data_IF_930655997297
#
_entry.id   IF_930655997297
#
_cell.length_a   1.000
_cell.length_b   1.000
_cell.length_c   1.000
_cell.angle_alpha   90.00
_cell.angle_beta   90.00
_cell.angle_gamma   90.00
#
_symmetry.space_group_name_H-M   'P 1'
#
loop_
_entity.id
_entity.type
_entity.pdbx_description
1 polymer ?
2 non-polymer ?
3 non-polymer ?
4 water ?
#
# COMPACT_ATOMS: atom_id res chain seq x y z
N UNK A 1 21.08 -8.13 -14.02
CA UNK A 1 21.70 -8.51 -12.73
C UNK A 1 21.11 -7.59 -11.64
N UNK A 2 20.39 -8.25 -10.73
CA UNK A 2 19.81 -7.64 -9.57
C UNK A 2 20.46 -8.21 -8.30
N UNK A 3 21.05 -7.31 -7.51
CA UNK A 3 21.75 -7.65 -6.30
C UNK A 3 21.08 -6.92 -5.11
N UNK A 4 20.59 -7.68 -4.14
CA UNK A 4 19.81 -7.17 -2.97
C UNK A 4 20.64 -7.27 -1.73
N UNK A 5 20.83 -6.17 -1.01
CA UNK A 5 21.46 -6.17 0.29
C UNK A 5 20.34 -6.09 1.33
N UNK A 6 20.45 -6.93 2.35
CA UNK A 6 19.46 -7.05 3.38
C UNK A 6 20.14 -7.13 4.70
N UNK A 7 19.37 -6.91 5.75
CA UNK A 7 19.83 -7.02 7.15
C UNK A 7 19.30 -5.91 8.03
N UNK A 8 19.62 -6.01 9.32
CA UNK A 8 19.13 -5.03 10.28
C UNK A 8 19.84 -3.68 10.18
N UNK A 9 19.21 -2.71 10.79
CA UNK A 9 19.76 -1.41 10.99
C UNK A 9 21.15 -1.58 11.69
N UNK A 10 22.19 -0.92 11.19
CA UNK A 10 23.53 -1.00 11.81
C UNK A 10 24.41 -2.12 11.31
N UNK A 11 23.89 -2.95 10.38
CA UNK A 11 24.66 -3.99 9.72
C UNK A 11 25.71 -3.52 8.70
N UNK A 12 25.72 -2.26 8.34
CA UNK A 12 26.66 -1.74 7.36
C UNK A 12 26.18 -1.87 5.91
N UNK A 13 24.94 -2.33 5.68
CA UNK A 13 24.48 -2.63 4.34
C UNK A 13 24.41 -1.40 3.45
N UNK A 14 24.12 -0.22 3.99
CA UNK A 14 24.14 0.96 3.14
C UNK A 14 25.56 1.22 2.56
N UNK A 15 26.51 1.13 3.47
CA UNK A 15 27.92 1.42 3.20
C UNK A 15 28.46 0.41 2.23
N UNK A 16 28.14 -0.86 2.46
CA UNK A 16 28.61 -1.90 1.58
C UNK A 16 28.01 -1.83 0.17
N UNK A 17 26.73 -1.48 0.08
CA UNK A 17 26.07 -1.33 -1.18
C UNK A 17 26.72 -0.26 -2.09
N UNK A 18 26.98 0.91 -1.50
CA UNK A 18 27.66 2.03 -2.14
C UNK A 18 29.09 1.63 -2.54
N UNK A 19 29.74 0.88 -1.67
CA UNK A 19 31.06 0.33 -1.97
C UNK A 19 31.00 -0.64 -3.18
N UNK A 20 29.98 -1.50 -3.23
CA UNK A 20 29.84 -2.37 -4.39
C UNK A 20 29.47 -1.55 -5.70
N UNK A 21 28.55 -0.57 -5.61
CA UNK A 21 28.22 0.29 -6.73
C UNK A 21 29.49 0.94 -7.38
N UNK A 22 30.35 1.50 -6.55
CA UNK A 22 31.58 2.17 -7.04
C UNK A 22 32.56 1.17 -7.60
N UNK A 23 32.62 -0.01 -6.99
CA UNK A 23 33.52 -1.04 -7.44
C UNK A 23 33.10 -1.54 -8.81
N UNK A 24 31.82 -1.82 -9.00
CA UNK A 24 31.35 -2.40 -10.27
C UNK A 24 31.38 -1.37 -11.38
N UNK A 25 31.14 -0.09 -11.02
CA UNK A 25 31.26 1.04 -11.96
C UNK A 25 32.69 1.15 -12.53
N UNK A 26 33.68 1.06 -11.64
CA UNK A 26 35.12 1.05 -12.02
C UNK A 26 35.46 -0.11 -12.95
N UNK A 27 34.91 -1.29 -12.70
CA UNK A 27 35.11 -2.47 -13.55
C UNK A 27 34.34 -2.43 -14.88
N UNK A 28 33.63 -1.33 -15.14
CA UNK A 28 32.95 -1.10 -16.41
C UNK A 28 31.50 -1.57 -16.54
N UNK A 29 30.86 -2.03 -15.46
CA UNK A 29 29.41 -2.33 -15.46
C UNK A 29 28.66 -1.03 -15.45
N UNK A 30 27.43 -1.06 -15.93
CA UNK A 30 26.55 0.06 -15.89
C UNK A 30 25.70 -0.21 -14.66
N UNK A 31 25.77 0.65 -13.67
CA UNK A 31 25.24 0.28 -12.38
C UNK A 31 24.17 1.25 -11.92
N UNK A 32 23.13 0.72 -11.26
CA UNK A 32 22.20 1.55 -10.49
C UNK A 32 22.25 1.18 -8.99
N UNK A 33 21.97 2.15 -8.13
CA UNK A 33 21.84 1.94 -6.71
C UNK A 33 20.59 2.61 -6.21
N UNK A 34 19.71 1.85 -5.60
CA UNK A 34 18.44 2.40 -5.07
C UNK A 34 18.29 1.93 -3.63
N UNK A 35 17.63 2.74 -2.79
CA UNK A 35 17.24 2.28 -1.46
C UNK A 35 15.72 2.01 -1.39
N UNK A 36 15.31 1.16 -0.46
CA UNK A 36 13.91 0.93 -0.17
C UNK A 36 13.64 1.17 1.31
N UNK A 37 12.56 1.88 1.65
CA UNK A 37 11.68 2.59 0.74
C UNK A 37 12.39 3.82 0.14
N UNK A 38 11.88 4.31 -0.97
CA UNK A 38 12.49 5.41 -1.68
C UNK A 38 12.93 5.00 -3.07
N UNK A 39 13.90 5.73 -3.58
CA UNK A 39 14.48 5.51 -4.90
C UNK A 39 13.75 6.08 -6.09
N UNK A 40 12.56 6.63 -5.87
CA UNK A 40 11.81 7.36 -6.88
C UNK A 40 11.21 8.56 -6.17
N UNK A 41 10.73 9.53 -6.94
CA UNK A 41 10.07 10.75 -6.39
C UNK A 41 8.89 10.40 -5.45
N UNK A 42 7.95 9.59 -5.94
CA UNK A 42 6.86 9.11 -5.12
C UNK A 42 7.34 8.30 -3.91
N UNK A 43 8.25 7.34 -4.16
CA UNK A 43 8.86 6.50 -3.11
C UNK A 43 9.46 7.27 -1.96
N UNK A 44 10.13 8.39 -2.27
CA UNK A 44 10.77 9.22 -1.20
C UNK A 44 9.75 9.95 -0.37
N UNK A 45 8.66 10.38 -0.99
CA UNK A 45 7.50 10.91 -0.26
C UNK A 45 6.94 9.87 0.68
N UNK A 46 6.83 8.61 0.22
CA UNK A 46 6.34 7.55 1.11
C UNK A 46 7.33 7.24 2.20
N UNK A 47 8.63 7.29 1.87
CA UNK A 47 9.65 7.01 2.81
C UNK A 47 9.53 8.01 3.99
N UNK A 48 9.40 9.30 3.66
CA UNK A 48 9.28 10.37 4.68
C UNK A 48 8.06 10.14 5.61
N UNK A 49 6.94 9.68 5.02
CA UNK A 49 5.77 9.33 5.81
C UNK A 49 6.11 8.20 6.76
N UNK A 50 6.68 7.13 6.21
CA UNK A 50 7.07 5.98 6.99
C UNK A 50 8.05 6.35 8.10
N UNK A 51 8.98 7.27 7.87
CA UNK A 51 9.97 7.61 8.91
C UNK A 51 9.45 8.67 9.89
N UNK A 52 8.47 9.48 9.49
CA UNK A 52 7.98 10.59 10.29
C UNK A 52 6.76 10.24 11.16
N UNK A 53 5.77 9.62 10.53
CA UNK A 53 4.41 9.60 11.08
C UNK A 53 4.18 8.40 11.94
N UNK A 54 3.18 8.46 12.80
CA UNK A 54 2.85 7.35 13.68
C UNK A 54 1.91 6.53 12.82
N UNK A 55 2.37 5.35 12.40
CA UNK A 55 1.57 4.47 11.54
C UNK A 55 1.35 3.15 12.20
N UNK A 56 0.16 2.61 12.04
CA UNK A 56 -0.08 1.24 12.37
C UNK A 56 0.67 0.31 11.45
N UNK A 57 0.82 -0.93 11.84
CA UNK A 57 1.63 -1.82 11.07
C UNK A 57 1.07 -2.25 9.70
N UNK A 58 -0.24 -2.20 9.52
CA UNK A 58 -0.88 -2.63 8.24
C UNK A 58 -0.72 -1.55 7.20
N UNK A 59 -0.90 -0.30 7.62
CA UNK A 59 -0.68 0.85 6.78
C UNK A 59 0.82 0.92 6.35
N UNK A 60 1.72 0.74 7.30
CA UNK A 60 3.16 0.65 7.00
C UNK A 60 3.51 -0.39 5.94
N UNK A 61 2.98 -1.59 6.11
CA UNK A 61 3.17 -2.67 5.16
C UNK A 61 2.78 -2.22 3.75
N UNK A 62 1.62 -1.59 3.62
CA UNK A 62 1.08 -1.19 2.36
C UNK A 62 1.89 -0.08 1.71
N UNK A 63 2.38 0.88 2.52
CA UNK A 63 3.27 1.92 2.02
C UNK A 63 4.65 1.38 1.62
N UNK A 64 5.25 0.45 2.37
CA UNK A 64 6.52 -0.14 1.92
C UNK A 64 6.32 -0.83 0.56
N UNK A 65 5.17 -1.51 0.38
CA UNK A 65 4.93 -2.16 -0.90
C UNK A 65 4.64 -1.17 -2.02
N UNK A 66 3.91 -0.10 -1.73
CA UNK A 66 3.67 0.96 -2.74
C UNK A 66 4.95 1.54 -3.27
N UNK A 67 5.86 1.82 -2.36
CA UNK A 67 7.17 2.34 -2.73
C UNK A 67 7.92 1.35 -3.62
N UNK A 68 7.82 0.07 -3.27
CA UNK A 68 8.46 -0.98 -4.05
C UNK A 68 7.88 -1.04 -5.46
N UNK A 69 6.54 -1.00 -5.55
CA UNK A 69 5.84 -1.11 -6.80
C UNK A 69 6.32 0.03 -7.72
N UNK A 70 6.41 1.23 -7.16
CA UNK A 70 6.85 2.39 -7.94
C UNK A 70 8.26 2.19 -8.43
N UNK A 71 9.13 1.75 -7.53
CA UNK A 71 10.52 1.51 -7.90
C UNK A 71 10.72 0.42 -8.96
N UNK A 72 10.00 -0.70 -8.78
CA UNK A 72 10.04 -1.78 -9.72
C UNK A 72 9.64 -1.25 -11.12
N UNK A 73 8.47 -0.60 -11.19
CA UNK A 73 7.92 -0.22 -12.47
C UNK A 73 8.65 0.90 -13.16
N UNK A 74 9.02 1.93 -12.42
CA UNK A 74 9.65 3.09 -12.97
C UNK A 74 11.14 2.87 -13.27
N UNK A 75 11.85 2.10 -12.46
CA UNK A 75 13.36 2.03 -12.54
C UNK A 75 13.95 0.64 -12.74
N UNK A 76 13.59 -0.32 -11.89
CA UNK A 76 14.26 -1.58 -11.86
C UNK A 76 13.98 -2.38 -13.14
N UNK A 77 12.71 -2.49 -13.51
CA UNK A 77 12.38 -3.31 -14.67
C UNK A 77 13.05 -2.69 -15.94
N UNK A 78 12.99 -1.35 -16.12
CA UNK A 78 13.73 -0.75 -17.29
C UNK A 78 15.25 -0.88 -17.17
N UNK A 79 15.79 -0.76 -15.95
CA UNK A 79 17.26 -0.88 -15.74
C UNK A 79 17.72 -2.30 -16.13
N UNK A 80 17.00 -3.29 -15.65
CA UNK A 80 17.33 -4.70 -15.98
C UNK A 80 17.26 -5.00 -17.48
N UNK A 81 16.27 -4.45 -18.14
CA UNK A 81 16.10 -4.70 -19.56
C UNK A 81 17.29 -4.11 -20.33
N UNK A 82 17.87 -3.02 -19.81
CA UNK A 82 19.10 -2.43 -20.34
C UNK A 82 20.42 -3.07 -19.79
N UNK A 83 20.37 -4.27 -19.23
CA UNK A 83 21.52 -4.92 -18.63
C UNK A 83 22.33 -4.05 -17.70
N UNK A 84 21.67 -3.17 -16.94
CA UNK A 84 22.34 -2.50 -15.80
C UNK A 84 22.41 -3.48 -14.62
N UNK A 85 23.45 -3.35 -13.81
CA UNK A 85 23.56 -4.05 -12.52
C UNK A 85 22.79 -3.17 -11.55
N UNK A 86 21.69 -3.72 -11.05
CA UNK A 86 20.84 -2.99 -10.10
C UNK A 86 21.16 -3.51 -8.70
N UNK A 87 21.62 -2.57 -7.84
CA UNK A 87 21.93 -2.83 -6.46
C UNK A 87 20.82 -2.22 -5.60
N UNK A 88 20.25 -3.03 -4.74
CA UNK A 88 19.18 -2.53 -3.85
C UNK A 88 19.61 -2.53 -2.39
N UNK A 89 19.45 -1.41 -1.70
CA UNK A 89 19.72 -1.33 -0.28
C UNK A 89 18.37 -1.63 0.39
N UNK A 90 18.18 -2.89 0.74
CA UNK A 90 16.92 -3.51 1.15
C UNK A 90 16.02 -3.92 0.00
N UNK A 91 15.26 -4.97 0.23
CA UNK A 91 14.27 -5.42 -0.74
C UNK A 91 13.27 -6.31 0.00
N UNK A 92 12.86 -7.44 -0.57
CA UNK A 92 11.63 -8.11 -0.14
C UNK A 92 11.80 -8.82 1.20
N UNK A 93 13.02 -9.22 1.53
CA UNK A 93 13.28 -9.96 2.77
C UNK A 93 13.16 -9.02 3.97
N UNK A 94 13.54 -7.74 3.80
CA UNK A 94 13.30 -6.73 4.82
C UNK A 94 11.84 -6.60 5.19
N UNK A 95 10.94 -6.63 4.21
CA UNK A 95 9.52 -6.59 4.51
C UNK A 95 9.07 -7.79 5.33
N UNK A 96 9.46 -8.98 4.94
CA UNK A 96 9.05 -10.20 5.63
C UNK A 96 9.65 -10.18 7.06
N UNK A 97 10.93 -9.86 7.15
CA UNK A 97 11.61 -9.80 8.46
C UNK A 97 11.06 -8.68 9.37
N UNK A 98 10.80 -7.51 8.85
CA UNK A 98 10.33 -6.41 9.71
C UNK A 98 8.81 -6.48 10.00
N UNK A 99 8.00 -6.59 8.96
CA UNK A 99 6.54 -6.57 9.14
C UNK A 99 5.96 -7.95 9.59
N UNK A 100 6.64 -9.01 9.19
CA UNK A 100 6.25 -10.43 9.48
C UNK A 100 6.87 -10.90 10.81
N UNK A 101 8.19 -11.13 10.85
CA UNK A 101 8.82 -11.68 12.07
C UNK A 101 8.85 -10.66 13.18
N UNK A 102 9.06 -9.40 12.84
CA UNK A 102 9.05 -8.36 13.84
C UNK A 102 7.65 -7.92 14.33
N UNK A 103 6.79 -7.41 13.44
CA UNK A 103 5.51 -6.84 13.85
C UNK A 103 4.37 -7.89 13.89
N UNK A 104 4.63 -9.14 13.46
CA UNK A 104 3.63 -10.20 13.55
C UNK A 104 2.59 -10.35 12.44
N UNK A 105 2.79 -9.69 11.30
CA UNK A 105 1.84 -9.78 10.18
C UNK A 105 2.11 -11.12 9.51
N UNK A 106 1.13 -11.58 8.76
CA UNK A 106 1.22 -12.91 8.15
C UNK A 106 2.28 -12.96 7.03
N UNK A 107 3.21 -13.89 7.15
CA UNK A 107 4.36 -13.97 6.22
C UNK A 107 3.95 -14.37 4.81
N UNK A 108 3.01 -15.32 4.66
CA UNK A 108 2.54 -15.71 3.34
C UNK A 108 1.83 -14.52 2.68
N UNK A 109 1.03 -13.77 3.44
CA UNK A 109 0.38 -12.55 2.93
C UNK A 109 1.44 -11.54 2.48
N UNK A 110 2.48 -11.38 3.27
CA UNK A 110 3.60 -10.50 2.84
C UNK A 110 4.28 -10.96 1.57
N UNK A 111 4.54 -12.27 1.47
CA UNK A 111 5.10 -12.84 0.24
C UNK A 111 4.23 -12.60 -0.96
N UNK A 112 2.91 -12.70 -0.82
CA UNK A 112 2.00 -12.33 -1.95
C UNK A 112 2.01 -10.85 -2.32
N UNK A 113 2.01 -9.97 -1.33
CA UNK A 113 2.20 -8.57 -1.64
C UNK A 113 3.51 -8.30 -2.35
N UNK A 114 4.60 -8.90 -1.88
CA UNK A 114 5.94 -8.78 -2.50
C UNK A 114 5.91 -9.22 -3.96
N UNK A 115 5.32 -10.38 -4.22
CA UNK A 115 5.15 -10.85 -5.60
C UNK A 115 4.45 -9.86 -6.49
N UNK A 116 3.31 -9.35 -6.01
CA UNK A 116 2.50 -8.34 -6.71
C UNK A 116 3.31 -7.04 -6.97
N UNK A 117 4.00 -6.55 -5.98
CA UNK A 117 4.70 -5.28 -6.15
C UNK A 117 5.88 -5.38 -7.13
N UNK A 118 6.51 -6.54 -7.11
CA UNK A 118 7.72 -6.79 -7.89
C UNK A 118 7.39 -7.31 -9.27
N UNK A 119 6.13 -7.66 -9.51
CA UNK A 119 5.78 -8.37 -10.77
C UNK A 119 6.60 -9.66 -10.84
N UNK A 120 6.87 -10.28 -9.71
CA UNK A 120 7.71 -11.47 -9.69
C UNK A 120 9.20 -11.29 -9.93
N UNK A 121 9.72 -10.05 -10.13
CA UNK A 121 11.17 -9.83 -10.24
C UNK A 121 11.87 -10.25 -8.91
N UNK A 122 12.88 -11.14 -9.03
CA UNK A 122 13.64 -11.74 -7.92
C UNK A 122 15.14 -11.42 -8.11
N UNK A 123 15.90 -11.20 -6.99
CA UNK A 123 17.33 -10.94 -7.15
C UNK A 123 18.06 -12.16 -7.71
N UNK A 124 19.15 -11.92 -8.40
CA UNK A 124 20.11 -12.99 -8.72
C UNK A 124 20.83 -13.44 -7.48
N UNK A 125 21.05 -12.51 -6.56
CA UNK A 125 21.66 -12.87 -5.32
C UNK A 125 21.22 -11.83 -4.30
N UNK A 126 21.01 -12.31 -3.09
CA UNK A 126 20.76 -11.48 -1.92
C UNK A 126 21.93 -11.66 -0.95
N UNK A 127 22.53 -10.52 -0.62
CA UNK A 127 23.51 -10.48 0.45
C UNK A 127 22.85 -10.11 1.79
N UNK A 128 22.74 -11.09 2.71
CA UNK A 128 22.32 -10.85 4.07
C UNK A 128 23.50 -10.52 4.94
N UNK A 129 23.57 -9.28 5.39
CA UNK A 129 24.62 -8.84 6.29
C UNK A 129 24.15 -9.03 7.74
N UNK A 130 24.49 -10.19 8.27
CA UNK A 130 24.12 -10.62 9.59
C UNK A 130 25.07 -10.06 10.61
N UNK A 131 24.53 -9.59 11.73
CA UNK A 131 25.30 -8.96 12.78
C UNK A 131 24.55 -9.07 14.07
N UNK A 132 25.27 -9.35 15.17
CA UNK A 132 24.55 -9.28 16.43
C UNK A 132 23.94 -7.90 16.72
N UNK A 133 22.70 -7.96 17.25
CA UNK A 133 21.98 -6.74 17.58
C UNK A 133 22.80 -5.80 18.46
N UNK A 134 23.47 -6.37 19.47
CA UNK A 134 24.28 -5.54 20.37
C UNK A 134 25.35 -4.79 19.63
N UNK A 135 25.99 -5.43 18.68
CA UNK A 135 27.03 -4.76 17.88
C UNK A 135 26.38 -3.69 16.98
N UNK A 136 25.27 -4.05 16.34
CA UNK A 136 24.57 -3.06 15.52
C UNK A 136 24.12 -1.82 16.34
N UNK A 137 23.57 -2.06 17.52
CA UNK A 137 23.19 -0.93 18.37
C UNK A 137 24.40 -0.07 18.79
N UNK A 138 25.52 -0.72 19.10
CA UNK A 138 26.77 0.02 19.41
C UNK A 138 27.18 0.93 18.27
N UNK A 139 27.18 0.39 17.05
CA UNK A 139 27.48 1.20 15.87
C UNK A 139 26.48 2.31 15.59
N UNK A 140 25.18 2.02 15.70
CA UNK A 140 24.20 3.11 15.60
C UNK A 140 24.40 4.16 16.70
N UNK A 141 24.73 3.72 17.92
CA UNK A 141 24.95 4.66 19.03
C UNK A 141 26.00 5.71 18.61
N UNK A 142 27.10 5.28 17.97
CA UNK A 142 28.16 6.20 17.47
C UNK A 142 27.68 7.24 16.47
N UNK A 143 26.68 6.90 15.65
CA UNK A 143 26.06 7.87 14.76
C UNK A 143 24.84 8.48 15.42
N UNK A 144 24.68 8.23 16.72
CA UNK A 144 23.61 8.86 17.51
C UNK A 144 22.20 8.37 17.12
N UNK A 145 22.09 7.08 16.77
CA UNK A 145 20.81 6.42 16.43
C UNK A 145 20.55 5.26 17.39
N UNK A 146 19.29 5.10 17.77
CA UNK A 146 18.84 4.19 18.82
C UNK A 146 17.67 3.44 18.21
N UNK A 147 17.72 2.13 18.29
CA UNK A 147 16.65 1.29 17.77
C UNK A 147 16.38 0.28 18.85
N UNK A 148 15.23 -0.35 18.73
CA UNK A 148 14.66 -1.21 19.73
C UNK A 148 15.26 -2.60 19.69
N UNK A 149 16.00 -2.93 20.76
CA UNK A 149 16.64 -4.22 20.87
C UNK A 149 15.72 -5.44 20.81
N UNK A 150 14.60 -5.37 21.53
CA UNK A 150 13.70 -6.52 21.53
C UNK A 150 13.20 -6.78 20.09
N UNK A 151 12.82 -5.71 19.43
CA UNK A 151 12.29 -5.77 18.08
C UNK A 151 13.38 -6.30 17.11
N UNK A 152 14.56 -5.73 17.19
CA UNK A 152 15.66 -6.15 16.31
C UNK A 152 16.13 -7.56 16.51
N UNK A 153 15.95 -8.15 17.71
CA UNK A 153 16.33 -9.55 17.91
C UNK A 153 15.42 -10.44 17.12
N UNK A 154 14.11 -10.11 17.12
CA UNK A 154 13.14 -10.87 16.32
C UNK A 154 13.45 -10.72 14.85
N UNK A 155 13.78 -9.52 14.46
CA UNK A 155 14.05 -9.25 13.01
C UNK A 155 15.29 -10.01 12.54
N UNK A 156 16.36 -9.95 13.32
CA UNK A 156 17.57 -10.68 12.97
C UNK A 156 17.29 -12.18 12.76
N UNK A 157 16.59 -12.79 13.72
CA UNK A 157 16.17 -14.21 13.63
C UNK A 157 15.38 -14.47 12.38
N UNK A 158 14.44 -13.58 12.09
CA UNK A 158 13.65 -13.71 10.86
C UNK A 158 14.51 -13.74 9.64
N UNK A 159 15.38 -12.75 9.50
CA UNK A 159 16.36 -12.76 8.41
C UNK A 159 17.11 -14.10 8.25
N UNK A 160 17.63 -14.63 9.37
CA UNK A 160 18.41 -15.88 9.33
C UNK A 160 17.55 -17.06 8.88
N UNK A 161 16.35 -17.16 9.42
CA UNK A 161 15.41 -18.18 8.95
C UNK A 161 15.10 -18.04 7.45
N UNK A 162 14.97 -16.81 6.95
CA UNK A 162 14.72 -16.60 5.54
C UNK A 162 15.93 -17.00 4.71
N UNK A 163 17.15 -16.78 5.20
CA UNK A 163 18.36 -17.16 4.44
C UNK A 163 18.48 -18.70 4.25
N UNK A 164 17.96 -19.49 5.18
CA UNK A 164 17.85 -20.99 5.05
C UNK A 164 16.80 -21.43 4.05
N UNK A 165 15.61 -20.83 4.16
CA UNK A 165 14.45 -21.20 3.33
C UNK A 165 14.61 -20.63 1.91
N UNK A 166 14.66 -19.29 1.77
CA UNK A 166 14.63 -18.58 0.44
C UNK A 166 15.84 -18.94 -0.42
N UNK A 167 15.70 -18.66 -1.72
CA UNK A 167 16.70 -19.03 -2.72
C UNK A 167 17.79 -17.95 -2.77
N UNK A 168 19.06 -18.34 -3.05
CA UNK A 168 20.09 -17.37 -3.49
C UNK A 168 20.42 -16.27 -2.47
N UNK A 169 20.30 -16.63 -1.20
CA UNK A 169 20.62 -15.76 -0.06
C UNK A 169 21.89 -16.24 0.61
N UNK A 170 22.94 -15.42 0.57
CA UNK A 170 24.21 -15.75 1.20
C UNK A 170 24.36 -14.92 2.47
N UNK A 171 24.68 -15.57 3.57
CA UNK A 171 24.90 -14.89 4.85
C UNK A 171 26.33 -14.39 4.91
N UNK A 172 26.51 -13.09 5.14
CA UNK A 172 27.80 -12.42 5.27
C UNK A 172 27.95 -12.04 6.73
N UNK A 173 29.13 -12.29 7.29
CA UNK A 173 29.44 -11.86 8.64
C UNK A 173 29.74 -10.36 8.61
N UNK A 174 28.73 -9.56 8.89
CA UNK A 174 28.86 -8.12 8.85
C UNK A 174 29.49 -7.56 10.12
N UNK A 175 29.84 -8.40 11.10
CA UNK A 175 30.57 -7.90 12.27
C UNK A 175 32.01 -7.50 11.99
N UNK A 176 32.62 -7.95 10.92
CA UNK A 176 34.03 -7.59 10.67
C UNK A 176 34.21 -6.14 10.27
N UNK A 177 35.44 -5.80 9.92
CA UNK A 177 35.76 -4.49 9.40
C UNK A 177 35.33 -4.43 7.95
N UNK A 178 35.29 -3.21 7.48
CA UNK A 178 34.75 -2.84 6.21
C UNK A 178 35.34 -3.62 5.10
N UNK A 179 36.67 -3.78 5.10
CA UNK A 179 37.29 -4.35 3.92
C UNK A 179 37.12 -5.83 4.00
N UNK A 180 37.10 -6.34 5.20
CA UNK A 180 36.94 -7.76 5.40
C UNK A 180 35.51 -8.19 4.97
N UNK A 181 34.53 -7.38 5.28
CA UNK A 181 33.13 -7.65 4.92
C UNK A 181 33.01 -7.59 3.38
N UNK A 182 33.63 -6.56 2.77
CA UNK A 182 33.55 -6.37 1.34
C UNK A 182 34.19 -7.54 0.59
N UNK A 183 35.26 -8.11 1.16
CA UNK A 183 35.89 -9.28 0.58
C UNK A 183 34.96 -10.47 0.54
N UNK A 184 34.25 -10.71 1.65
CA UNK A 184 33.21 -11.79 1.69
C UNK A 184 32.09 -11.47 0.66
N UNK A 185 31.72 -10.22 0.56
CA UNK A 185 30.70 -9.84 -0.46
C UNK A 185 31.22 -10.20 -1.90
N UNK A 186 32.44 -9.79 -2.25
CA UNK A 186 33.00 -10.13 -3.56
C UNK A 186 33.07 -11.67 -3.76
N UNK A 187 33.42 -12.39 -2.72
CA UNK A 187 33.45 -13.87 -2.79
C UNK A 187 32.08 -14.40 -3.14
N UNK A 188 31.07 -14.03 -2.36
CA UNK A 188 29.73 -14.48 -2.65
C UNK A 188 29.30 -14.01 -4.05
N UNK A 189 29.70 -12.83 -4.51
CA UNK A 189 29.29 -12.39 -5.86
C UNK A 189 29.97 -13.21 -6.95
N UNK A 190 31.18 -13.70 -6.70
CA UNK A 190 31.86 -14.51 -7.69
C UNK A 190 31.09 -15.84 -7.94
N UNK A 191 30.19 -16.31 -7.06
CA UNK A 191 29.18 -17.39 -7.45
C UNK A 191 28.04 -17.02 -8.50
N UNK A 192 27.81 -15.74 -8.78
CA UNK A 192 26.89 -15.35 -9.84
C UNK A 192 27.23 -13.98 -10.43
N UNK B 1 -22.95 1.10 13.27
CA UNK B 1 -23.68 1.26 12.00
C UNK B 1 -22.70 1.89 10.99
N UNK B 2 -22.40 1.10 9.97
CA UNK B 2 -21.53 1.55 8.86
C UNK B 2 -22.31 1.59 7.56
N UNK B 3 -22.35 2.77 6.93
CA UNK B 3 -23.11 2.98 5.71
C UNK B 3 -22.14 3.44 4.60
N UNK B 4 -22.02 2.61 3.54
CA UNK B 4 -21.08 2.88 2.43
C UNK B 4 -21.77 3.39 1.20
N UNK B 5 -21.34 4.54 0.70
CA UNK B 5 -21.88 5.03 -0.58
C UNK B 5 -20.87 4.68 -1.67
N UNK B 6 -21.36 4.09 -2.78
CA UNK B 6 -20.52 3.65 -3.84
C UNK B 6 -21.11 4.11 -5.16
N UNK B 7 -20.25 4.12 -6.17
CA UNK B 7 -20.62 4.46 -7.56
C UNK B 7 -19.58 5.27 -8.30
N UNK B 8 -19.86 5.48 -9.59
CA UNK B 8 -18.93 6.17 -10.47
C UNK B 8 -18.90 7.64 -10.17
N UNK B 9 -17.83 8.26 -10.66
CA UNK B 9 -17.68 9.71 -10.66
C UNK B 9 -18.93 10.32 -11.39
N UNK B 10 -19.56 11.32 -10.80
CA UNK B 10 -20.71 11.98 -11.33
C UNK B 10 -22.02 11.38 -10.88
N UNK B 11 -21.98 10.35 -10.04
CA UNK B 11 -23.20 9.73 -9.52
C UNK B 11 -23.89 10.47 -8.45
N UNK B 12 -23.29 11.55 -7.92
CA UNK B 12 -23.94 12.30 -6.88
C UNK B 12 -23.62 11.75 -5.48
N UNK B 13 -22.77 10.74 -5.37
CA UNK B 13 -22.63 10.09 -4.07
C UNK B 13 -22.02 11.02 -3.01
N UNK B 14 -21.15 11.94 -3.39
CA UNK B 14 -20.60 12.89 -2.40
C UNK B 14 -21.71 13.72 -1.80
N UNK B 15 -22.56 14.25 -2.67
CA UNK B 15 -23.65 15.12 -2.28
C UNK B 15 -24.62 14.39 -1.40
N UNK B 16 -24.97 13.18 -1.82
CA UNK B 16 -25.91 12.41 -1.07
C UNK B 16 -25.43 11.96 0.28
N UNK B 17 -24.15 11.63 0.41
CA UNK B 17 -23.59 11.19 1.66
C UNK B 17 -23.66 12.33 2.69
N UNK B 18 -23.34 13.54 2.23
CA UNK B 18 -23.39 14.76 3.04
C UNK B 18 -24.83 15.04 3.48
N UNK B 19 -25.75 14.88 2.54
CA UNK B 19 -27.17 14.98 2.81
C UNK B 19 -27.58 13.98 3.89
N UNK B 20 -27.14 12.74 3.79
CA UNK B 20 -27.47 11.76 4.82
C UNK B 20 -26.85 12.10 6.16
N UNK B 21 -25.57 12.48 6.15
CA UNK B 21 -24.90 12.90 7.36
C UNK B 21 -25.71 13.99 8.14
N UNK B 22 -26.16 15.04 7.45
CA UNK B 22 -26.91 16.13 8.08
C UNK B 22 -28.29 15.69 8.51
N UNK B 23 -28.93 14.82 7.74
CA UNK B 23 -30.21 14.30 8.14
C UNK B 23 -30.12 13.47 9.46
N UNK B 24 -29.13 12.59 9.54
CA UNK B 24 -29.03 11.68 10.66
C UNK B 24 -28.62 12.40 11.93
N UNK B 25 -27.76 13.42 11.75
CA UNK B 25 -27.34 14.32 12.81
C UNK B 25 -28.58 14.97 13.42
N UNK B 26 -29.43 15.59 12.58
CA UNK B 26 -30.70 16.24 13.01
C UNK B 26 -31.64 15.29 13.80
N UNK B 27 -31.74 14.03 13.37
CA UNK B 27 -32.50 12.98 14.05
C UNK B 27 -31.86 12.49 15.36
N UNK B 28 -30.70 13.03 15.70
CA UNK B 28 -30.02 12.73 16.96
C UNK B 28 -29.04 11.58 16.96
N UNK B 29 -28.66 11.05 15.78
CA UNK B 29 -27.57 10.06 15.75
C UNK B 29 -26.26 10.81 15.88
N UNK B 30 -25.24 10.12 16.41
CA UNK B 30 -23.89 10.65 16.45
C UNK B 30 -23.30 10.14 15.17
N UNK B 31 -22.85 11.04 14.30
CA UNK B 31 -22.50 10.67 12.92
C UNK B 31 -21.11 11.09 12.54
N UNK B 32 -20.43 10.24 11.76
CA UNK B 32 -19.17 10.58 11.07
C UNK B 32 -19.31 10.41 9.55
N UNK B 33 -18.62 11.29 8.81
CA UNK B 33 -18.54 11.24 7.36
C UNK B 33 -17.09 11.31 6.95
N UNK B 34 -16.68 10.32 6.16
CA UNK B 34 -15.28 10.22 5.65
C UNK B 34 -15.29 9.89 4.16
N UNK B 35 -14.33 10.45 3.42
CA UNK B 35 -14.11 10.06 2.04
C UNK B 35 -12.89 9.11 1.89
N UNK B 36 -12.96 8.23 0.88
CA UNK B 36 -11.85 7.39 0.48
C UNK B 36 -11.46 7.71 -0.98
N UNK B 37 -10.17 7.81 -1.28
CA UNK B 37 -9.10 7.86 -0.31
C UNK B 37 -9.19 9.21 0.44
N UNK B 38 -8.53 9.29 1.59
CA UNK B 38 -8.57 10.39 2.50
C UNK B 38 -9.21 10.05 3.82
N UNK B 39 -9.69 11.10 4.47
CA UNK B 39 -10.32 11.04 5.79
C UNK B 39 -9.44 10.99 7.01
N UNK B 40 -8.12 10.92 6.81
CA UNK B 40 -7.13 11.09 7.87
C UNK B 40 -5.99 11.93 7.30
N UNK B 41 -5.14 12.47 8.17
CA UNK B 41 -3.96 13.27 7.73
C UNK B 41 -3.09 12.48 6.69
N UNK B 42 -2.68 11.28 7.07
CA UNK B 42 -1.88 10.43 6.20
C UNK B 42 -2.67 10.11 4.90
N UNK B 43 -3.93 9.72 5.08
CA UNK B 43 -4.87 9.48 3.97
C UNK B 43 -4.99 10.57 2.93
N UNK B 44 -5.05 11.82 3.41
CA UNK B 44 -5.17 12.94 2.51
C UNK B 44 -3.92 13.19 1.72
N UNK B 45 -2.76 12.97 2.36
CA UNK B 45 -1.48 12.98 1.67
C UNK B 45 -1.50 11.96 0.54
N UNK B 46 -1.98 10.76 0.82
CA UNK B 46 -2.05 9.72 -0.21
C UNK B 46 -3.04 10.09 -1.31
N UNK B 47 -4.17 10.66 -0.91
CA UNK B 47 -5.16 11.08 -1.85
C UNK B 47 -4.56 12.08 -2.85
N UNK B 48 -3.79 13.04 -2.34
CA UNK B 48 -3.13 14.05 -3.16
C UNK B 48 -2.19 13.37 -4.17
N UNK B 49 -1.39 12.40 -3.70
CA UNK B 49 -0.50 11.60 -4.60
C UNK B 49 -1.32 10.90 -5.66
N UNK B 50 -2.37 10.19 -5.24
CA UNK B 50 -3.23 9.47 -6.17
C UNK B 50 -3.86 10.38 -7.23
N UNK B 51 -4.26 11.60 -6.86
CA UNK B 51 -4.94 12.50 -7.82
C UNK B 51 -3.96 13.37 -8.63
N UNK B 52 -2.71 13.48 -8.22
CA UNK B 52 -1.68 14.32 -8.87
C UNK B 52 -0.74 13.56 -9.80
N UNK B 53 -0.22 12.44 -9.31
CA UNK B 53 1.01 11.83 -9.87
C UNK B 53 0.62 10.81 -10.88
N UNK B 54 1.55 10.47 -11.75
CA UNK B 54 1.35 9.49 -12.81
C UNK B 54 1.78 8.18 -12.14
N UNK B 55 0.81 7.32 -11.83
CA UNK B 55 1.08 6.12 -11.09
C UNK B 55 0.64 4.96 -11.93
N UNK B 56 1.43 3.91 -11.88
CA UNK B 56 1.00 2.65 -12.39
C UNK B 56 -0.16 2.08 -11.52
N UNK B 57 -0.91 1.14 -12.07
CA UNK B 57 -2.07 0.63 -11.43
C UNK B 57 -1.79 -0.22 -10.20
N UNK B 58 -0.61 -0.82 -10.07
CA UNK B 58 -0.31 -1.61 -8.87
C UNK B 58 -0.04 -0.70 -7.70
N UNK B 59 0.79 0.30 -7.92
CA UNK B 59 1.11 1.29 -6.92
C UNK B 59 -0.18 1.98 -6.45
N UNK B 60 -1.03 2.41 -7.37
CA UNK B 60 -2.34 2.97 -7.01
C UNK B 60 -3.14 2.07 -6.06
N UNK B 61 -3.28 0.80 -6.41
CA UNK B 61 -4.02 -0.15 -5.60
C UNK B 61 -3.49 -0.17 -4.20
N UNK B 62 -2.17 -0.21 -4.05
CA UNK B 62 -1.54 -0.27 -2.73
C UNK B 62 -1.75 1.00 -1.94
N UNK B 63 -1.69 2.14 -2.61
CA UNK B 63 -1.99 3.43 -1.93
C UNK B 63 -3.50 3.60 -1.52
N UNK B 64 -4.43 3.23 -2.39
CA UNK B 64 -5.88 3.24 -1.97
C UNK B 64 -6.05 2.40 -0.72
N UNK B 65 -5.40 1.25 -0.67
CA UNK B 65 -5.50 0.37 0.47
C UNK B 65 -4.84 0.93 1.69
N UNK B 66 -3.67 1.51 1.52
CA UNK B 66 -2.96 2.14 2.67
C UNK B 66 -3.86 3.22 3.28
N UNK B 67 -4.45 4.02 2.45
CA UNK B 67 -5.38 5.07 2.91
C UNK B 67 -6.53 4.47 3.71
N UNK B 68 -7.10 3.36 3.22
CA UNK B 68 -8.18 2.67 3.92
C UNK B 68 -7.76 2.10 5.27
N UNK B 69 -6.60 1.44 5.31
CA UNK B 69 -6.03 0.92 6.53
C UNK B 69 -5.90 1.99 7.61
N UNK B 70 -5.41 3.16 7.21
CA UNK B 70 -5.29 4.31 8.14
C UNK B 70 -6.61 4.77 8.64
N UNK B 71 -7.57 4.90 7.73
CA UNK B 71 -8.90 5.26 8.12
C UNK B 71 -9.57 4.26 9.04
N UNK B 72 -9.46 2.98 8.72
CA UNK B 72 -10.08 1.96 9.51
C UNK B 72 -9.53 1.96 10.97
N UNK B 73 -8.20 2.05 11.09
CA UNK B 73 -7.55 1.94 12.35
C UNK B 73 -7.69 3.18 13.19
N UNK B 74 -7.56 4.34 12.57
CA UNK B 74 -7.55 5.59 13.28
C UNK B 74 -8.96 6.07 13.61
N UNK B 75 -9.92 5.80 12.73
CA UNK B 75 -11.25 6.48 12.80
C UNK B 75 -12.45 5.55 12.84
N UNK B 76 -12.58 4.66 11.87
CA UNK B 76 -13.79 3.90 11.73
C UNK B 76 -13.96 2.93 12.90
N UNK B 77 -12.92 2.16 13.23
CA UNK B 77 -13.04 1.13 14.29
C UNK B 77 -13.42 1.79 15.65
N UNK B 78 -12.68 2.85 16.06
CA UNK B 78 -13.10 3.64 17.24
C UNK B 78 -14.54 4.25 17.15
N UNK B 79 -14.91 4.85 16.01
CA UNK B 79 -16.21 5.42 15.83
C UNK B 79 -17.29 4.37 16.08
N UNK B 80 -17.13 3.20 15.47
CA UNK B 80 -18.11 2.16 15.55
C UNK B 80 -18.24 1.62 16.96
N UNK B 81 -17.11 1.51 17.65
CA UNK B 81 -17.14 1.06 19.06
C UNK B 81 -17.90 2.08 19.93
N UNK B 82 -17.88 3.35 19.54
CA UNK B 82 -18.65 4.38 20.18
C UNK B 82 -20.08 4.52 19.63
N UNK B 83 -20.60 3.53 18.92
CA UNK B 83 -21.91 3.61 18.30
C UNK B 83 -22.18 4.83 17.47
N UNK B 84 -21.15 5.34 16.80
CA UNK B 84 -21.39 6.42 15.82
C UNK B 84 -21.93 5.75 14.55
N UNK B 85 -22.81 6.41 13.83
CA UNK B 85 -23.12 6.05 12.45
C UNK B 85 -21.96 6.53 11.58
N UNK B 86 -21.30 5.58 10.91
CA UNK B 86 -20.17 5.96 10.00
C UNK B 86 -20.62 5.92 8.55
N UNK B 87 -20.57 7.08 7.88
CA UNK B 87 -20.91 7.19 6.49
C UNK B 87 -19.61 7.35 5.68
N UNK B 88 -19.43 6.47 4.69
CA UNK B 88 -18.26 6.49 3.83
C UNK B 88 -18.57 6.87 2.40
N UNK B 89 -17.82 7.84 1.90
CA UNK B 89 -17.95 8.25 0.50
C UNK B 89 -16.89 7.43 -0.28
N UNK B 90 -17.35 6.31 -0.78
CA UNK B 90 -16.54 5.20 -1.29
C UNK B 90 -16.02 4.27 -0.24
N UNK B 91 -15.89 2.98 -0.62
CA UNK B 91 -15.30 1.98 0.24
C UNK B 91 -14.80 0.83 -0.61
N UNK B 92 -14.96 -0.40 -0.16
CA UNK B 92 -14.23 -1.52 -0.75
C UNK B 92 -14.69 -1.89 -2.16
N UNK B 93 -15.95 -1.59 -2.47
CA UNK B 93 -16.47 -1.91 -3.83
C UNK B 93 -15.86 -1.00 -4.89
N UNK B 94 -15.61 0.27 -4.54
CA UNK B 94 -14.86 1.17 -5.42
C UNK B 94 -13.55 0.55 -5.83
N UNK B 95 -12.81 -0.08 -4.91
CA UNK B 95 -11.54 -0.65 -5.27
C UNK B 95 -11.68 -1.85 -6.24
N UNK B 96 -12.66 -2.71 -6.01
CA UNK B 96 -12.84 -3.83 -6.87
C UNK B 96 -13.26 -3.32 -8.29
N UNK B 97 -14.25 -2.45 -8.34
CA UNK B 97 -14.76 -1.89 -9.58
C UNK B 97 -13.71 -1.08 -10.37
N UNK B 98 -12.93 -0.27 -9.69
CA UNK B 98 -11.99 0.58 -10.40
C UNK B 98 -10.70 -0.20 -10.75
N UNK B 99 -10.10 -0.84 -9.76
CA UNK B 99 -8.81 -1.49 -9.98
C UNK B 99 -8.99 -2.88 -10.61
N UNK B 100 -10.10 -3.54 -10.29
CA UNK B 100 -10.40 -4.89 -10.81
C UNK B 100 -11.04 -4.81 -12.17
N UNK B 101 -12.30 -4.40 -12.19
CA UNK B 101 -13.06 -4.35 -13.42
C UNK B 101 -12.52 -3.33 -14.37
N UNK B 102 -12.08 -2.19 -13.86
CA UNK B 102 -11.60 -1.16 -14.74
C UNK B 102 -10.15 -1.34 -15.21
N UNK B 103 -9.21 -1.52 -14.27
CA UNK B 103 -7.79 -1.57 -14.65
C UNK B 103 -7.29 -3.01 -14.87
N UNK B 104 -8.13 -4.01 -14.63
CA UNK B 104 -7.79 -5.40 -14.98
C UNK B 104 -6.98 -6.19 -13.94
N UNK B 105 -6.88 -5.68 -12.71
CA UNK B 105 -6.19 -6.41 -11.65
C UNK B 105 -7.09 -7.50 -11.08
N UNK B 106 -6.47 -8.42 -10.39
CA UNK B 106 -7.17 -9.62 -9.94
C UNK B 106 -8.16 -9.30 -8.82
N UNK B 107 -9.42 -9.67 -9.02
CA UNK B 107 -10.49 -9.35 -8.08
C UNK B 107 -10.30 -10.08 -6.74
N UNK B 108 -9.93 -11.37 -6.75
CA UNK B 108 -9.73 -12.10 -5.48
C UNK B 108 -8.51 -11.53 -4.69
N UNK B 109 -7.47 -11.11 -5.39
CA UNK B 109 -6.35 -10.38 -4.79
C UNK B 109 -6.82 -9.08 -4.17
N UNK B 110 -7.62 -8.33 -4.92
CA UNK B 110 -8.18 -7.08 -4.37
C UNK B 110 -9.01 -7.31 -3.12
N UNK B 111 -9.91 -8.28 -3.14
CA UNK B 111 -10.71 -8.64 -1.97
C UNK B 111 -9.85 -9.05 -0.74
N UNK B 112 -8.75 -9.75 -0.97
CA UNK B 112 -7.84 -10.07 0.17
C UNK B 112 -7.15 -8.85 0.74
N UNK B 113 -6.71 -7.93 -0.12
CA UNK B 113 -6.22 -6.65 0.35
C UNK B 113 -7.28 -5.81 1.07
N UNK B 114 -8.52 -5.79 0.56
CA UNK B 114 -9.63 -5.14 1.24
C UNK B 114 -9.82 -5.73 2.66
N UNK B 115 -9.93 -7.04 2.75
CA UNK B 115 -10.01 -7.76 4.08
C UNK B 115 -8.93 -7.36 5.10
N UNK B 116 -7.69 -7.33 4.57
CA UNK B 116 -6.52 -6.96 5.32
C UNK B 116 -6.60 -5.53 5.80
N UNK B 117 -6.92 -4.59 4.90
CA UNK B 117 -7.00 -3.19 5.29
C UNK B 117 -8.15 -2.87 6.27
N UNK B 118 -9.26 -3.53 6.09
CA UNK B 118 -10.45 -3.25 6.87
C UNK B 118 -10.44 -4.04 8.21
N UNK B 119 -9.51 -4.96 8.37
CA UNK B 119 -9.56 -5.95 9.49
C UNK B 119 -10.88 -6.72 9.44
N UNK B 120 -11.43 -6.92 8.24
CA UNK B 120 -12.72 -7.55 8.10
C UNK B 120 -13.94 -6.70 8.43
N UNK B 121 -13.81 -5.41 8.79
CA UNK B 121 -14.99 -4.57 8.96
C UNK B 121 -15.79 -4.48 7.64
N UNK B 122 -17.09 -4.76 7.71
CA UNK B 122 -18.00 -4.71 6.53
C UNK B 122 -19.17 -3.73 6.81
N UNK B 123 -19.67 -3.00 5.77
CA UNK B 123 -20.85 -2.17 6.00
C UNK B 123 -22.09 -2.95 6.42
N UNK B 124 -22.96 -2.32 7.17
CA UNK B 124 -24.33 -2.82 7.37
C UNK B 124 -25.12 -2.71 6.08
N UNK B 125 -24.83 -1.67 5.31
CA UNK B 125 -25.51 -1.48 4.08
C UNK B 125 -24.58 -0.68 3.16
N UNK B 126 -24.58 -1.07 1.88
CA UNK B 126 -23.91 -0.31 0.81
C UNK B 126 -24.97 0.22 -0.11
N UNK B 127 -24.98 1.53 -0.26
CA UNK B 127 -25.79 2.20 -1.29
C UNK B 127 -25.03 2.41 -2.60
N UNK B 128 -25.36 1.63 -3.64
CA UNK B 128 -24.83 1.83 -4.97
C UNK B 128 -25.66 2.83 -5.79
N UNK B 129 -25.08 4.02 -6.02
CA UNK B 129 -25.76 5.05 -6.78
C UNK B 129 -25.48 4.82 -8.24
N UNK B 130 -26.37 4.07 -8.91
CA UNK B 130 -26.15 3.66 -10.27
C UNK B 130 -26.63 4.73 -11.18
N UNK B 131 -25.88 5.00 -12.24
CA UNK B 131 -26.24 6.05 -13.18
C UNK B 131 -25.60 5.71 -14.51
N UNK B 132 -26.29 6.04 -15.61
CA UNK B 132 -25.58 5.85 -16.88
C UNK B 132 -24.38 6.78 -17.02
N UNK B 133 -23.31 6.22 -17.64
CA UNK B 133 -22.08 6.96 -17.80
C UNK B 133 -22.33 8.32 -18.51
N UNK B 134 -23.14 8.33 -19.54
CA UNK B 134 -23.39 9.54 -20.32
C UNK B 134 -23.97 10.67 -19.46
N UNK B 135 -24.88 10.30 -18.56
CA UNK B 135 -25.48 11.22 -17.66
C UNK B 135 -24.46 11.65 -16.62
N UNK B 136 -23.66 10.72 -16.08
CA UNK B 136 -22.62 11.13 -15.17
C UNK B 136 -21.64 12.11 -15.83
N UNK B 137 -21.20 11.80 -17.05
CA UNK B 137 -20.28 12.68 -17.75
C UNK B 137 -20.88 14.06 -17.98
N UNK B 138 -22.18 14.13 -18.31
CA UNK B 138 -22.85 15.41 -18.51
C UNK B 138 -22.72 16.21 -17.25
N UNK B 139 -23.07 15.60 -16.11
CA UNK B 139 -23.01 16.28 -14.86
C UNK B 139 -21.64 16.77 -14.47
N UNK B 140 -20.63 15.94 -14.66
CA UNK B 140 -19.28 16.40 -14.44
C UNK B 140 -18.93 17.56 -15.41
N UNK B 141 -19.44 17.49 -16.65
CA UNK B 141 -19.14 18.54 -17.66
C UNK B 141 -19.55 19.92 -17.11
N UNK B 142 -20.71 19.99 -16.46
CA UNK B 142 -21.22 21.21 -15.79
C UNK B 142 -20.34 21.75 -14.68
N UNK B 143 -19.62 20.86 -13.98
CA UNK B 143 -18.63 21.25 -12.99
C UNK B 143 -17.26 21.27 -13.62
N UNK B 144 -17.22 21.18 -14.95
CA UNK B 144 -15.97 21.29 -15.69
C UNK B 144 -14.97 20.12 -15.50
N UNK B 145 -15.49 18.92 -15.18
CA UNK B 145 -14.67 17.70 -15.01
C UNK B 145 -14.99 16.70 -16.14
N UNK B 146 -13.96 15.99 -16.52
CA UNK B 146 -13.95 15.13 -17.73
C UNK B 146 -13.34 13.80 -17.32
N UNK B 147 -14.04 12.71 -17.57
CA UNK B 147 -13.50 11.38 -17.19
C UNK B 147 -13.72 10.48 -18.36
N UNK B 148 -13.05 9.35 -18.31
CA UNK B 148 -12.91 8.48 -19.46
C UNK B 148 -14.13 7.56 -19.60
N UNK B 149 -14.90 7.78 -20.65
CA UNK B 149 -16.13 7.02 -20.93
C UNK B 149 -15.95 5.52 -21.07
N UNK B 150 -14.92 5.11 -21.83
CA UNK B 150 -14.63 3.70 -22.00
C UNK B 150 -14.30 3.03 -20.65
N UNK B 151 -13.48 3.70 -19.84
CA UNK B 151 -13.13 3.21 -18.54
C UNK B 151 -14.35 3.17 -17.60
N UNK B 152 -15.11 4.25 -17.53
CA UNK B 152 -16.30 4.28 -16.68
C UNK B 152 -17.40 3.26 -17.04
N UNK B 153 -17.53 2.88 -18.31
CA UNK B 153 -18.49 1.84 -18.67
C UNK B 153 -18.14 0.51 -18.02
N UNK B 154 -16.86 0.15 -18.06
CA UNK B 154 -16.38 -1.07 -17.37
C UNK B 154 -16.62 -1.00 -15.87
N UNK B 155 -16.35 0.16 -15.30
CA UNK B 155 -16.49 0.38 -13.86
C UNK B 155 -17.95 0.24 -13.48
N UNK B 156 -18.81 0.93 -14.21
CA UNK B 156 -20.24 0.85 -13.93
C UNK B 156 -20.75 -0.61 -13.89
N UNK B 157 -20.42 -1.34 -14.95
CA UNK B 157 -20.73 -2.77 -15.06
C UNK B 157 -20.19 -3.54 -13.87
N UNK B 158 -18.93 -3.25 -13.50
CA UNK B 158 -18.35 -3.90 -12.33
C UNK B 158 -19.18 -3.70 -11.09
N UNK B 159 -19.52 -2.45 -10.81
CA UNK B 159 -20.38 -2.16 -9.69
C UNK B 159 -21.71 -2.97 -9.71
N UNK B 160 -22.37 -3.02 -10.85
CA UNK B 160 -23.68 -3.69 -10.94
C UNK B 160 -23.53 -5.21 -10.70
N UNK B 161 -22.50 -5.82 -11.27
CA UNK B 161 -22.14 -7.21 -10.94
C UNK B 161 -21.89 -7.43 -9.42
N UNK B 162 -21.19 -6.51 -8.77
CA UNK B 162 -20.91 -6.64 -7.34
C UNK B 162 -22.15 -6.50 -6.53
N UNK B 163 -23.08 -5.65 -6.97
CA UNK B 163 -24.33 -5.47 -6.21
C UNK B 163 -25.21 -6.78 -6.25
N UNK B 164 -25.12 -7.56 -7.32
CA UNK B 164 -25.76 -8.92 -7.39
C UNK B 164 -25.04 -9.93 -6.51
N UNK B 165 -23.71 -9.94 -6.54
CA UNK B 165 -22.91 -10.96 -5.83
C UNK B 165 -22.74 -10.64 -4.35
N UNK B 166 -22.19 -9.48 -4.03
CA UNK B 166 -21.87 -9.09 -2.63
C UNK B 166 -23.12 -8.99 -1.75
N UNK B 167 -22.90 -8.97 -0.44
CA UNK B 167 -23.99 -8.90 0.54
C UNK B 167 -24.39 -7.45 0.78
N UNK B 168 -25.69 -7.19 1.01
CA UNK B 168 -26.20 -5.92 1.62
C UNK B 168 -25.98 -4.69 0.74
N UNK B 169 -26.03 -4.90 -0.57
CA UNK B 169 -25.84 -3.80 -1.52
C UNK B 169 -27.21 -3.49 -2.11
N UNK B 170 -27.69 -2.27 -1.94
CA UNK B 170 -28.93 -1.79 -2.62
C UNK B 170 -28.59 -0.83 -3.77
N UNK B 171 -29.20 -1.05 -4.92
CA UNK B 171 -28.97 -0.24 -6.08
C UNK B 171 -29.96 0.94 -6.03
N UNK B 172 -29.44 2.15 -6.13
CA UNK B 172 -30.25 3.38 -6.13
C UNK B 172 -30.18 3.93 -7.53
N UNK B 173 -31.33 4.40 -8.03
CA UNK B 173 -31.38 5.12 -9.31
C UNK B 173 -30.88 6.56 -9.09
N UNK B 174 -29.58 6.72 -9.27
CA UNK B 174 -29.03 8.03 -9.03
C UNK B 174 -29.24 9.01 -10.21
N UNK B 175 -29.88 8.58 -11.30
CA UNK B 175 -30.23 9.50 -12.40
C UNK B 175 -31.36 10.52 -12.05
N UNK B 176 -32.10 10.33 -10.96
CA UNK B 176 -33.20 11.24 -10.68
C UNK B 176 -32.72 12.51 -10.06
N UNK B 177 -33.68 13.34 -9.64
CA UNK B 177 -33.32 14.59 -8.95
C UNK B 177 -32.93 14.32 -7.51
N UNK B 178 -32.18 15.27 -6.97
CA UNK B 178 -31.56 15.21 -5.70
C UNK B 178 -32.46 14.76 -4.58
N UNK B 179 -33.70 15.26 -4.50
CA UNK B 179 -34.57 14.90 -3.40
C UNK B 179 -35.12 13.52 -3.60
N UNK B 180 -35.42 13.18 -4.85
CA UNK B 180 -35.98 11.92 -5.22
C UNK B 180 -34.92 10.81 -4.86
N UNK B 181 -33.67 11.04 -5.24
CA UNK B 181 -32.58 10.10 -4.97
C UNK B 181 -32.43 9.93 -3.50
N UNK B 182 -32.45 11.05 -2.76
CA UNK B 182 -32.35 10.99 -1.34
C UNK B 182 -33.47 10.18 -0.66
N UNK B 183 -34.71 10.26 -1.16
CA UNK B 183 -35.80 9.50 -0.56
C UNK B 183 -35.71 8.02 -0.88
N UNK B 184 -35.25 7.65 -2.09
CA UNK B 184 -34.86 6.25 -2.37
C UNK B 184 -33.81 5.78 -1.37
N UNK B 185 -32.81 6.62 -1.09
CA UNK B 185 -31.78 6.28 -0.10
C UNK B 185 -32.42 6.05 1.30
N UNK B 186 -33.26 6.98 1.77
CA UNK B 186 -33.95 6.80 3.08
C UNK B 186 -34.81 5.51 3.14
N UNK B 187 -35.42 5.17 2.03
CA UNK B 187 -36.16 3.93 1.95
C UNK B 187 -35.26 2.72 2.05
N UNK B 188 -34.18 2.67 1.28
CA UNK B 188 -33.24 1.53 1.40
C UNK B 188 -32.63 1.48 2.80
N UNK B 189 -32.43 2.59 3.48
CA UNK B 189 -31.92 2.55 4.88
C UNK B 189 -32.91 2.12 5.88
N UNK B 190 -34.20 2.31 5.64
CA UNK B 190 -35.23 1.93 6.64
C UNK B 190 -35.23 0.44 6.94
N UNK B 191 -35.50 0.07 8.15
CA UNK B 191 -35.25 -1.33 8.51
C UNK B 191 -33.87 -1.40 9.12
N UNK B 192 -32.84 -1.30 8.29
CA UNK B 192 -31.47 -1.31 8.80
C UNK B 192 -31.23 -0.30 9.93
N UNK B 193 -31.81 0.88 9.80
CA UNK B 193 -31.73 1.99 10.75
C UNK B 193 -33.09 2.72 10.74
N UNK B 194 -33.61 3.17 11.90
CA UNK B 194 -34.90 3.91 11.96
C UNK B 194 -34.82 5.33 11.37
X LIG C 1 23.15 0.42 7.81
X LIG C 1 24.34 0.34 8.68
X LIG C 1 23.45 1.37 6.69
X LIG C 1 21.89 0.74 8.59
X LIG C 1 22.95 -0.95 7.24
X LIG D 1 17.14 2.68 6.78
X LIG D 1 17.62 3.82 5.94
X LIG D 1 17.58 1.32 6.18
X LIG D 1 17.39 3.02 8.24
X LIG D 1 15.51 2.79 6.64
X LIG D 1 14.57 1.72 6.45
X LIG D 1 13.84 1.47 7.78
X LIG D 1 12.53 0.89 7.50
X LIG D 1 14.59 0.49 8.68
X LIG D 1 14.23 0.59 10.03
X LIG D 1 14.01 -0.81 8.15
X LIG D 1 12.55 -0.49 7.84
X LIG D 1 11.96 -1.24 6.70
X LIG D 1 10.83 -2.02 6.96
X LIG D 1 10.36 -2.04 8.14
X LIG D 1 10.22 -2.72 6.00
X LIG D 1 10.58 -2.73 4.73
X LIG D 1 9.93 -3.42 3.85
X LIG D 1 11.79 -1.91 4.41
X LIG D 1 12.30 -1.86 3.00
X LIG D 1 12.42 -1.19 5.44
X LIG E 1 -19.90 12.44 -7.07
X LIG E 1 -19.88 13.53 -6.02
X LIG E 1 -18.57 12.06 -7.69
X LIG E 1 -20.47 11.18 -6.45
X LIG E 1 -20.77 12.96 -8.18
X LIG F 1 -14.11 10.97 -6.26
X LIG F 1 -13.66 12.32 -5.72
X LIG F 1 -14.73 10.86 -7.69
X LIG F 1 -14.99 10.22 -5.27
X LIG F 1 -12.53 10.55 -6.30
X LIG F 1 -11.86 9.36 -6.00
X LIG F 1 -11.20 8.94 -7.31
X LIG F 1 -10.39 7.80 -6.99
X LIG F 1 -12.27 8.44 -8.29
X LIG F 1 -11.87 8.51 -9.65
X LIG F 1 -12.40 6.94 -7.96
X LIG F 1 -10.97 6.58 -7.57
X LIG F 1 -10.85 5.43 -6.63
X LIG F 1 -10.28 4.22 -7.10
X LIG F 1 -9.92 4.07 -8.29
X LIG F 1 -10.10 3.19 -6.25
X LIG F 1 -10.44 3.23 -4.93
X LIG F 1 -10.29 2.23 -4.18
X LIG F 1 -11.07 4.49 -4.44
X LIG F 1 -11.47 4.61 -2.97
X LIG F 1 -11.25 5.54 -5.35
#
# INVERSE_FOLDING_TARGET
>A
MLIAFEGIDGSGKTTQAKKLYEYLKQKGYFVSLYREPGGTKVGEVLREILLTEELDERTELLLFEASRSKLIEEKIIPDLKRDKVVILDRFVLSTIAYQGYGKGLDVEFIKNLNEFATRGVKPDITLLLDIPVDIALRRLKEKNRFENKEFLEKVRKGFLELAKEEENVVVIDASGEEEEVFKEILRALSGVLRV
>B
MLIAFEGIDGSGKTTQAKKLYEYLKQKGYFVSLYREPGGTKVGEVLREILLTEELDERTELLLFEASRSKLIEEKIIPDLKRDKVVILDRFVLSTIAYQGYGKGLDVEFIKNLNEFATRGVKPDITLLLDIPVDIALRRLKEKNRFENKEFLEKVRKGFLELAKEEENVVVIDASGEEEEVFKEILRALSGVLRV
>C hetero
1 PO4 P O1 O2 O3 O4
>D hetero
1 TMP P O1P O2P O3P O5' C5' C4' O4' C3' O3' C2' C1' N1 C2 O2 N3 C4 O4 C5 C5M C6
>E hetero
1 PO4 P O1 O2 O3 O4
>F hetero
1 TMP P O1P O2P O3P O5' C5' C4' O4' C3' O3' C2' C1' N1 C2 O2 N3 C4 O4 C5 C5M C6
#
